data_IF_761357617037
#
_entry.id   IF_761357617037
#
_cell.length_a   1.000
_cell.length_b   1.000
_cell.length_c   1.000
_cell.angle_alpha   90.00
_cell.angle_beta   90.00
_cell.angle_gamma   90.00
#
_symmetry.space_group_name_H-M   'P 1'
#
loop_
_entity.id
_entity.type
_entity.pdbx_description
1 polymer ?
#
# COMPACT_ATOMS: atom_id res chain seq x y z
N UNK A 1 -17.19 18.37 -7.23
CA UNK A 1 -17.12 18.16 -9.23
C UNK A 1 -15.98 16.95 -8.61
N UNK A 2 -16.55 15.54 -8.51
CA UNK A 2 -14.88 14.40 -8.79
C UNK A 2 -14.74 14.22 -10.50
N UNK A 3 -13.46 13.87 -9.95
CA UNK A 3 -12.57 13.12 -11.41
C UNK A 3 -12.51 12.20 -10.91
N UNK A 4 -12.93 11.01 -12.03
CA UNK A 4 -12.29 9.58 -12.03
C UNK A 4 -11.47 9.17 -12.94
N UNK A 5 -10.16 8.57 -12.95
CA UNK A 5 -9.04 8.32 -13.96
C UNK A 5 -9.45 7.00 -13.98
N UNK A 6 -9.38 6.46 -14.84
CA UNK A 6 -9.03 4.63 -15.07
C UNK A 6 -7.51 5.00 -15.50
N UNK A 7 -7.05 4.55 -14.27
CA UNK A 7 -5.23 3.60 -15.05
C UNK A 7 -5.26 2.23 -15.27
N UNK A 8 -5.51 2.31 -16.50
CA UNK A 8 -4.73 0.70 -17.47
C UNK A 8 -3.33 1.14 -17.71
N UNK A 9 -2.72 0.20 -17.10
CA UNK A 9 -1.21 -0.18 -17.01
C UNK A 9 -0.01 1.09 -17.41
N UNK A 10 -0.19 1.64 -16.38
CA UNK A 10 1.08 2.79 -16.09
C UNK A 10 1.37 1.97 -14.49
N UNK A 11 2.65 1.87 -14.67
CA UNK A 11 3.59 1.31 -13.10
C UNK A 11 3.73 2.22 -11.98
N UNK A 12 2.37 2.42 -11.76
CA UNK A 12 2.10 3.54 -10.64
C UNK A 12 3.26 3.52 -9.31
N UNK A 13 4.06 4.53 -8.52
CA UNK A 13 4.43 4.41 -7.64
C UNK A 13 3.80 4.05 -6.89
N UNK A 14 4.44 3.81 -5.30
CA UNK A 14 4.02 2.80 -4.08
C UNK A 14 2.56 3.94 -4.14
N UNK A 15 1.55 3.33 -3.83
CA UNK A 15 0.20 4.03 -3.02
C UNK A 15 0.62 4.07 -1.42
N UNK A 16 -0.03 4.77 -1.22
CA UNK A 16 -0.07 4.48 0.67
C UNK A 16 -1.86 4.33 1.00
N UNK A 17 -1.64 3.43 1.33
CA UNK A 17 -3.25 2.67 2.10
C UNK A 17 -3.72 3.37 3.01
N UNK A 18 -3.05 4.43 3.81
CA UNK A 18 -3.26 5.60 4.80
C UNK A 18 -3.74 7.00 4.58
N UNK A 19 -3.26 7.66 3.46
CA UNK A 19 -3.39 8.84 3.28
C UNK A 19 -3.95 8.69 2.17
N UNK A 20 -3.94 8.06 1.26
CA UNK A 20 -4.32 7.83 0.05
C UNK A 20 -3.31 8.59 -1.42
N UNK A 21 -2.06 8.77 -0.47
CA UNK A 21 -1.23 9.78 -1.42
C UNK A 21 -0.01 8.41 -2.56
N UNK A 22 0.26 9.29 -3.18
CA UNK A 22 1.95 8.21 -4.52
C UNK A 22 2.66 8.51 -4.05
N UNK A 23 4.09 8.00 -3.80
CA UNK A 23 5.26 8.17 -3.57
C UNK A 23 5.88 7.35 -2.12
N UNK A 24 5.59 6.64 -1.51
CA UNK A 24 5.75 6.42 -0.21
C UNK A 24 4.32 4.94 -0.14
N UNK A 25 5.21 3.85 1.20
CA UNK A 25 4.33 2.70 1.37
C UNK A 25 3.78 3.37 2.77
N UNK A 26 3.00 2.25 3.23
CA UNK A 26 1.88 2.58 4.59
C UNK A 26 3.34 2.96 5.55
N UNK A 27 4.68 2.09 5.93
CA UNK A 27 5.76 1.98 6.47
C UNK A 27 6.30 3.54 6.70
N UNK A 28 5.80 4.45 5.44
CA UNK A 28 7.06 5.58 5.39
C UNK A 28 5.67 6.71 5.27
N UNK A 29 4.05 6.44 6.05
CA UNK A 29 3.03 7.26 6.12
C UNK A 29 3.56 8.73 7.05
N UNK A 30 3.63 9.75 7.01
CA UNK A 30 3.93 10.10 8.44
C UNK A 30 2.25 10.86 8.89
N UNK A 31 1.34 10.39 8.61
CA UNK A 31 -0.05 10.13 9.52
C UNK A 31 0.27 8.82 10.23
N UNK A 32 1.00 7.74 9.96
CA UNK A 32 1.02 6.38 10.72
C UNK A 32 1.45 6.24 12.40
N UNK A 33 2.07 7.42 13.07
CA UNK A 33 1.97 7.50 14.22
C UNK A 33 0.89 8.28 14.92
N UNK A 34 0.14 8.92 13.95
CA UNK A 34 -1.10 9.78 14.55
C UNK A 34 -2.16 8.85 14.83
N UNK A 35 -2.39 8.07 13.51
CA UNK A 35 -4.08 7.68 13.09
C UNK A 35 -4.02 5.93 13.35
N UNK A 36 -5.01 5.58 14.19
CA UNK A 36 -4.64 3.93 14.80
C UNK A 36 -5.43 3.61 13.56
N UNK A 37 -4.36 2.47 13.61
CA UNK A 37 -5.00 1.46 12.35
C UNK A 37 -6.73 1.12 12.37
N UNK A 38 -7.29 0.60 12.84
CA UNK A 38 -8.88 0.90 13.63
C UNK A 38 -9.80 1.57 13.05
N UNK A 39 -9.34 2.94 13.08
CA UNK A 39 -10.30 3.59 12.59
C UNK A 39 -9.82 4.41 11.30
N UNK A 40 -8.82 3.67 10.00
CA UNK A 40 -8.52 4.19 8.76
C UNK A 40 -9.69 3.47 7.71
N UNK A 41 -10.73 4.56 7.45
CA UNK A 41 -11.73 4.69 6.75
C UNK A 41 -11.27 4.58 5.43
N UNK A 42 -10.68 3.21 4.27
CA UNK A 42 -10.20 3.56 3.57
C UNK A 42 -11.58 3.66 2.52
N UNK A 43 -10.91 5.06 1.47
CA UNK A 43 -11.97 5.61 0.50
C UNK A 43 -11.78 5.39 -1.11
N UNK A 44 -10.60 3.94 -1.09
CA UNK A 44 -10.59 3.35 -2.05
C UNK A 44 -10.77 1.46 -1.68
N UNK A 45 -10.59 0.90 -3.18
CA UNK A 45 -10.83 -0.77 -2.65
C UNK A 45 -9.51 -1.30 -2.51
N UNK A 46 -9.75 -2.33 -1.98
CA UNK A 46 -8.31 -3.22 -1.54
C UNK A 46 -7.67 -3.69 -3.05
N UNK A 47 -8.73 -4.03 -4.12
CA UNK A 47 -8.15 -4.06 -5.49
C UNK A 47 -6.61 -3.46 -5.99
N UNK A 48 -6.62 -2.49 -5.29
CA UNK A 48 -6.01 -1.19 -5.72
C UNK A 48 -4.30 -2.18 -4.99
N UNK A 49 -4.59 -3.15 -4.25
CA UNK A 49 -3.11 -3.71 -3.60
C UNK A 49 -2.42 -4.39 -4.40
N UNK A 50 -1.27 -4.03 -5.54
CA UNK A 50 -0.76 -5.00 -5.67
C UNK A 50 -0.44 -6.42 -4.95
N UNK A 51 -1.04 -7.31 -5.67
CA UNK A 51 -0.98 -8.93 -5.27
C UNK A 51 0.80 -9.06 -4.97
N UNK A 52 0.96 -9.42 -3.85
CA UNK A 52 2.22 -9.69 -3.25
C UNK A 52 2.72 -11.13 -3.98
N UNK A 53 3.46 -10.96 -4.85
CA UNK A 53 4.54 -11.98 -5.85
C UNK A 53 4.99 -12.83 -4.29
N UNK A 54 4.38 -14.04 -3.86
CA UNK A 54 5.26 -14.68 -2.82
C UNK A 54 6.36 -14.71 -3.71
N UNK A 55 7.98 -14.54 -3.38
CA UNK A 55 8.60 -14.77 -3.41
C UNK A 55 8.97 -15.97 -2.61
N UNK A 56 9.05 -16.93 -3.24
CA UNK A 56 9.49 -18.20 -2.73
C UNK A 56 10.72 -17.93 -1.86
N UNK A 57 10.32 -18.09 -0.27
CA UNK A 57 11.13 -17.58 0.73
C UNK A 57 11.79 -19.06 0.42
N UNK A 58 12.99 -19.80 -0.43
CA UNK A 58 14.04 -20.51 -0.34
C UNK A 58 14.26 -20.14 1.22
N UNK A 59 14.10 -21.27 2.28
CA UNK A 59 14.38 -20.90 3.81
C UNK A 59 16.54 -20.42 3.29
N UNK A 60 16.59 -19.68 3.83
CA UNK A 60 18.50 -19.44 4.31
C UNK A 60 18.01 -19.75 6.05
N UNK A 61 18.22 -21.02 6.24
CA UNK A 61 18.43 -20.74 7.83
C UNK A 61 19.14 -20.65 8.92
N UNK A 62 19.49 -20.17 9.85
CA UNK A 62 20.26 -19.36 10.78
C UNK A 62 19.82 -18.93 11.82
N UNK A 63 20.04 -20.14 12.93
CA UNK A 63 20.41 -19.71 14.63
C UNK A 63 21.06 -21.17 14.96
N UNK A 64 22.50 -20.41 15.31
CA UNK A 64 23.24 -21.26 16.72
C UNK A 64 23.67 -20.23 16.79
#
# INVERSE_FOLDING_TARGET
MVVYARFKYEKLSLFCFICGKLGHGESYCPFRLTIDSSKIVFGWDLSLRAVVRRRNMVGVGGYR
#
